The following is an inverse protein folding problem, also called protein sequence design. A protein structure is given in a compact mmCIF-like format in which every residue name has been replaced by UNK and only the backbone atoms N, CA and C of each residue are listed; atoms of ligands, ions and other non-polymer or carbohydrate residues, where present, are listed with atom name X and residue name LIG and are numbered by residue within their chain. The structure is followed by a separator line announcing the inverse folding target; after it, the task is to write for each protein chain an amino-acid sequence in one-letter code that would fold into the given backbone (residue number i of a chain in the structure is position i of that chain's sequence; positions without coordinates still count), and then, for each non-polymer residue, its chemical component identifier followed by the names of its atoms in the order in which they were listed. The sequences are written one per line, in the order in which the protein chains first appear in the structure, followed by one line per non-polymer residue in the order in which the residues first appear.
data_IF_312741540267
#
_entry.id   IF_312741540267
#
_cell.length_a   1.000
_cell.length_b   1.000
_cell.length_c   1.000
_cell.angle_alpha   90.00
_cell.angle_beta   90.00
_cell.angle_gamma   90.00
#
_symmetry.space_group_name_H-M   'P 1'
#
loop_
_entity.id
_entity.type
_entity.pdbx_description
1 polymer ?
#
# COMPACT_ATOMS: atom_id res chain seq x y z
N UNK A 1 6.64 33.55 39.91
CA UNK A 1 5.62 32.53 40.45
C UNK A 1 4.36 32.49 39.31
N UNK A 2 3.91 33.64 38.84
CA UNK A 2 3.16 33.83 37.83
C UNK A 2 3.19 33.19 36.39
N UNK A 3 4.30 33.60 35.73
CA UNK A 3 4.34 32.54 34.36
C UNK A 3 3.94 31.34 34.26
N UNK A 4 4.53 30.87 35.71
CA UNK A 4 4.90 28.89 35.43
C UNK A 4 3.38 28.78 35.56
N UNK A 5 2.39 29.26 35.89
CA UNK A 5 0.77 28.57 35.90
C UNK A 5 0.06 29.30 34.66
N UNK A 6 0.70 30.60 34.44
CA UNK A 6 -0.13 30.80 32.49
C UNK A 6 0.71 30.01 31.47
N UNK A 7 1.69 29.46 31.46
CA UNK A 7 2.60 28.76 31.02
C UNK A 7 2.05 27.34 30.73
N UNK A 8 1.67 26.49 32.14
CA UNK A 8 0.91 25.59 32.29
C UNK A 8 -0.02 25.28 32.07
N UNK A 9 -1.49 26.80 32.11
CA UNK A 9 -2.19 27.05 31.00
C UNK A 9 -1.97 26.85 29.86
N UNK A 10 -1.45 27.54 29.38
CA UNK A 10 -1.21 27.99 28.04
C UNK A 10 -0.97 26.65 27.02
N UNK A 11 -0.21 25.58 28.05
CA UNK A 11 0.42 24.40 27.30
C UNK A 11 -0.92 23.39 27.41
N UNK A 12 -1.81 23.59 28.50
CA UNK A 12 -2.94 22.35 28.32
C UNK A 12 -4.05 22.91 27.26
N UNK A 13 -4.14 24.11 27.17
CA UNK A 13 -5.01 24.72 26.11
C UNK A 13 -4.61 24.11 24.93
N UNK A 14 -3.07 24.64 24.77
CA UNK A 14 -2.34 23.72 23.06
C UNK A 14 -2.92 22.78 23.22
N UNK A 15 -2.51 21.62 24.36
CA UNK A 15 -2.58 20.43 24.06
C UNK A 15 -4.18 20.03 23.65
N UNK A 16 -5.01 20.45 24.03
CA UNK A 16 -6.56 20.19 23.58
C UNK A 16 -6.88 20.90 22.31
N UNK A 17 -6.58 22.18 21.79
CA UNK A 17 -6.69 22.42 20.94
C UNK A 17 -5.89 21.79 19.40
N UNK A 18 -4.58 20.85 19.85
CA UNK A 18 -4.34 20.39 19.07
C UNK A 18 -4.79 18.54 19.29
N UNK A 19 -5.15 18.39 20.12
CA UNK A 19 -6.06 17.16 20.27
C UNK A 19 -7.20 17.19 19.57
N UNK A 20 -8.40 18.53 19.32
CA UNK A 20 -9.52 18.90 19.05
C UNK A 20 -8.86 18.82 17.23
N UNK A 21 -7.83 19.47 16.87
CA UNK A 21 -7.52 19.97 15.21
C UNK A 21 -7.33 18.32 14.93
N UNK A 22 -6.52 17.55 15.47
CA UNK A 22 -6.48 16.35 15.25
C UNK A 22 -7.71 15.41 15.29
N UNK A 23 -8.66 15.28 16.08
CA UNK A 23 -9.35 14.50 16.17
C UNK A 23 -10.74 14.97 14.62
N UNK A 24 -10.43 16.53 14.31
CA UNK A 24 -11.41 17.02 13.38
C UNK A 24 -10.50 16.29 12.23
N UNK A 25 -9.44 16.38 12.13
CA UNK A 25 -8.63 16.03 10.60
C UNK A 25 -8.79 14.88 10.48
N UNK A 26 -8.90 13.87 11.71
CA UNK A 26 -9.31 12.53 11.67
C UNK A 26 -10.81 12.19 11.27
N UNK A 27 -11.80 12.93 11.48
CA UNK A 27 -13.45 13.18 11.00
C UNK A 27 -13.41 13.22 9.62
N UNK A 28 -12.57 14.70 8.85
CA UNK A 28 -12.79 14.89 7.70
C UNK A 28 -11.93 14.35 7.18
N UNK A 29 -10.61 13.73 7.25
CA UNK A 29 -10.11 12.97 6.02
C UNK A 29 -10.73 11.50 5.39
N UNK A 30 -10.74 11.19 3.96
CA UNK A 30 -10.97 10.70 3.53
C UNK A 30 -10.86 8.99 4.62
N UNK A 31 -11.72 8.79 5.09
CA UNK A 31 -11.00 7.04 5.61
C UNK A 31 -10.35 6.47 4.45
N UNK A 32 -9.15 6.25 4.69
CA UNK A 32 -8.74 5.34 3.80
C UNK A 32 -8.97 4.25 3.83
N UNK A 33 -9.77 3.81 2.97
CA UNK A 33 -10.38 2.52 2.96
C UNK A 33 -8.99 1.44 2.66
N UNK A 34 -8.76 0.71 3.87
CA UNK A 34 -7.95 0.03 3.73
C UNK A 34 -7.69 -0.85 2.75
N UNK A 35 -6.52 -0.62 1.44
CA UNK A 35 -7.35 -0.79 0.21
C UNK A 35 -6.67 -2.18 -0.26
N UNK A 36 -6.49 -2.89 1.13
CA UNK A 36 -6.87 -4.69 0.51
C UNK A 36 -8.53 -4.92 0.29
N UNK A 37 -8.46 -3.95 -1.50
CA UNK A 37 -8.84 -4.56 -2.31
C UNK A 37 -7.96 -6.29 -2.58
N UNK A 38 -9.34 -7.28 -1.94
CA UNK A 38 -8.21 -8.54 -1.98
C UNK A 38 -7.82 -8.47 -3.44
N UNK A 39 -6.83 -8.79 -3.65
CA UNK A 39 -5.64 -9.24 -4.87
C UNK A 39 -6.51 -10.58 -5.99
N UNK A 40 -6.63 -10.22 -6.96
CA UNK A 40 -7.54 -11.81 -7.75
C UNK A 40 -6.25 -12.37 -7.38
N UNK A 41 -6.55 -13.69 -7.22
CA UNK A 41 -5.30 -14.55 -7.50
C UNK A 41 -4.46 -14.96 -8.27
N UNK A 42 -3.85 -15.62 -7.84
CA UNK A 42 -2.87 -15.71 -9.44
C UNK A 42 -3.49 -16.93 -9.66
N UNK A 43 -3.51 -17.10 -11.22
CA UNK A 43 -4.12 -18.33 -11.89
C UNK A 43 -3.13 -18.51 -13.00
N UNK A 44 -2.14 -17.90 -13.42
CA UNK A 44 -1.04 -18.50 -14.01
C UNK A 44 -0.01 -19.10 -13.53
N UNK A 45 0.42 -20.43 -13.24
CA UNK A 45 1.30 -20.76 -12.40
C UNK A 45 2.59 -20.39 -13.34
N UNK A 46 2.87 -19.83 -14.04
CA UNK A 46 4.07 -19.29 -14.70
C UNK A 46 4.50 -17.91 -13.94
N UNK A 47 3.77 -17.42 -13.79
CA UNK A 47 3.76 -15.93 -12.24
C UNK A 47 4.40 -16.40 -10.97
N UNK A 48 4.29 -18.20 -10.59
CA UNK A 48 4.34 -18.97 -9.01
C UNK A 48 5.67 -18.94 -9.35
N UNK A 49 6.69 -19.18 -10.42
CA UNK A 49 8.04 -20.12 -10.82
C UNK A 49 8.91 -18.95 -10.45
N UNK A 50 10.34 -19.41 -9.54
CA UNK A 50 11.70 -18.24 -9.63
C UNK A 50 11.89 -18.00 -10.94
N UNK A 51 12.76 -16.73 -10.83
CA UNK A 51 13.09 -16.07 -12.15
C UNK A 51 14.10 -16.83 -13.18
N UNK A 52 14.91 -17.82 -11.82
CA UNK A 52 16.31 -18.68 -12.52
C UNK A 52 15.03 -20.24 -13.18
N UNK A 53 14.04 -20.36 -12.22
CA UNK A 53 13.43 -21.51 -13.16
C UNK A 53 12.85 -20.84 -14.53
N UNK A 54 12.10 -19.72 -14.82
CA UNK A 54 11.36 -18.76 -15.94
C UNK A 54 12.58 -18.91 -16.70
N UNK A 55 13.99 -18.27 -16.38
CA UNK A 55 14.86 -17.96 -17.77
C UNK A 55 15.51 -20.00 -17.70
N UNK A 56 15.82 -20.82 -17.23
CA UNK A 56 15.72 -22.26 -17.62
C UNK A 56 14.90 -22.65 -18.93
N UNK A 57 13.02 -22.59 -18.41
CA UNK A 57 12.52 -22.97 -19.03
C UNK A 57 12.53 -22.28 -20.45
N UNK A 58 12.95 -20.73 -21.00
CA UNK A 58 13.12 -20.20 -21.39
C UNK A 58 14.01 -20.47 -22.88
N UNK A 59 15.51 -21.04 -21.78
CA UNK A 59 16.53 -21.48 -22.78
C UNK A 59 16.20 -22.85 -23.27
N UNK A 60 15.34 -23.93 -22.49
CA UNK A 60 14.60 -25.47 -22.94
C UNK A 60 13.61 -25.00 -24.05
N UNK A 61 13.18 -24.02 -24.40
CA UNK A 61 12.39 -23.49 -25.28
C UNK A 61 10.92 -24.14 -24.92
N UNK A 62 10.89 -24.00 -23.49
CA UNK A 62 9.85 -24.54 -22.91
C UNK A 62 8.24 -23.38 -22.72
N UNK A 63 8.62 -22.17 -22.59
CA UNK A 63 8.20 -20.98 -22.61
C UNK A 63 8.78 -20.05 -23.45
N UNK A 64 8.11 -19.57 -24.12
CA UNK A 64 8.99 -18.48 -24.59
C UNK A 64 8.85 -16.92 -24.31
N UNK A 65 9.80 -15.73 -24.47
CA UNK A 65 9.78 -14.75 -24.22
C UNK A 65 8.29 -13.47 -24.38
N UNK A 66 7.75 -13.85 -25.34
CA UNK A 66 6.36 -13.36 -26.03
C UNK A 66 5.23 -13.60 -24.64
N UNK A 67 5.33 -15.21 -24.45
CA UNK A 67 4.24 -15.50 -23.52
C UNK A 67 4.39 -15.13 -21.91
N UNK A 68 5.74 -15.53 -21.46
CA UNK A 68 6.22 -14.83 -20.44
C UNK A 68 5.47 -13.14 -20.17
N UNK A 69 6.36 -12.24 -21.45
CA UNK A 69 6.15 -10.50 -20.97
C UNK A 69 3.95 -10.93 -21.09
N UNK A 70 3.98 -11.06 -22.02
CA UNK A 70 1.95 -11.16 -21.84
C UNK A 70 0.90 -11.58 -20.57
N UNK A 71 2.52 -12.64 -19.63
CA UNK A 71 1.70 -13.44 -18.91
C UNK A 71 1.49 -12.38 -17.58
N UNK A 72 2.62 -11.74 -17.24
CA UNK A 72 2.94 -10.41 -16.20
C UNK A 72 1.71 -8.79 -16.58
N UNK A 73 1.58 -8.95 -18.23
CA UNK A 73 0.71 -7.48 -18.25
C UNK A 73 -0.59 -7.67 -18.17
N UNK A 74 -0.86 -8.86 -18.43
CA UNK A 74 -2.29 -9.76 -18.02
C UNK A 74 -2.60 -9.44 -16.46
N UNK A 75 -1.54 -10.09 -15.84
CA UNK A 75 -1.19 -9.84 -14.30
C UNK A 75 -1.55 -8.34 -13.88
N UNK A 76 -0.34 -7.45 -14.35
CA UNK A 76 -0.80 -6.11 -14.22
C UNK A 76 -2.04 -5.47 -14.53
N UNK A 77 -2.69 -5.95 -15.56
CA UNK A 77 -4.01 -5.33 -15.73
C UNK A 77 -5.03 -5.57 -14.87
N UNK A 78 -4.85 -7.12 -14.16
CA UNK A 78 -6.03 -7.54 -13.41
C UNK A 78 -6.08 -7.10 -12.00
N UNK A 79 -4.83 -7.10 -11.54
CA UNK A 79 -4.33 -6.17 -9.90
C UNK A 79 -4.99 -4.96 -9.75
N UNK A 80 -4.36 -4.20 -11.46
CA UNK A 80 -4.32 -2.61 -11.57
C UNK A 80 -4.93 -2.19 -13.02
N UNK A 81 -6.86 -2.05 -12.27
CA UNK A 81 -7.19 -1.96 -13.91
C UNK A 81 -7.64 -0.23 -14.22
#
# INVERSE_FOLDING_TARGET
MALTRFEWFLSWVLRACMGLLFALFHLLAPRQSDGSAKLPPVTNPLLMISATQLAKKIRRKEVTSVEVVQAYIDRIQEVNP
#
